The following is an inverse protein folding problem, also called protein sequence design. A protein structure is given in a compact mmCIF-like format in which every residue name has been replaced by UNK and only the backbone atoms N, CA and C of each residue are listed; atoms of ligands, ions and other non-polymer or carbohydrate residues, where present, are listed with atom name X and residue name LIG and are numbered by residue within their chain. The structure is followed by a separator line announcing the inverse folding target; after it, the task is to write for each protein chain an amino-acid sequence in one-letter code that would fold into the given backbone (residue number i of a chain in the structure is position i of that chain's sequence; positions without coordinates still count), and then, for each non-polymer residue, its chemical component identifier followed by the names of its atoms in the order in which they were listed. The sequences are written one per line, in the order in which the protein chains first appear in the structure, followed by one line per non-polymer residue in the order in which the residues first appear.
data_IF_119891106085
#
_entry.id   IF_119891106085
#
_cell.length_a   1.000
_cell.length_b   1.000
_cell.length_c   1.000
_cell.angle_alpha   90.00
_cell.angle_beta   90.00
_cell.angle_gamma   90.00
#
_symmetry.space_group_name_H-M   'P 1'
#
loop_
_entity.id
_entity.type
_entity.pdbx_description
1 polymer ?
#
# COMPACT_ATOMS: atom_id res chain seq x y z
N UNK A 1 -53.81 27.15 4.03
CA UNK A 1 -52.03 27.35 4.00
C UNK A 1 -51.32 25.91 3.12
N UNK A 2 -50.53 25.97 1.79
CA UNK A 2 -50.23 24.79 1.44
C UNK A 2 -48.89 24.25 1.47
N UNK A 3 -48.51 23.79 1.98
CA UNK A 3 -47.04 23.57 2.21
C UNK A 3 -46.35 22.77 0.76
N UNK A 4 -45.49 23.16 0.24
CA UNK A 4 -44.76 23.07 -0.88
C UNK A 4 -43.85 21.89 -0.53
N UNK A 5 -44.35 21.04 -0.91
CA UNK A 5 -42.83 19.54 -0.82
C UNK A 5 -41.84 20.03 -1.70
N UNK A 6 -40.74 20.17 -1.15
CA UNK A 6 -38.93 20.47 -1.08
C UNK A 6 -38.58 19.33 -1.33
N UNK A 7 -38.70 18.45 -2.52
CA UNK A 7 -37.89 17.29 -2.63
C UNK A 7 -35.71 18.15 -2.61
N UNK A 8 -35.42 17.77 -2.03
CA UNK A 8 -34.00 18.00 -1.76
C UNK A 8 -33.51 16.77 -2.29
N UNK A 9 -33.44 16.98 -4.41
CA UNK A 9 -32.44 16.49 -4.92
C UNK A 9 -31.29 16.39 -4.00
N UNK A 10 -30.69 14.91 -2.84
CA UNK A 10 -29.20 14.59 -2.69
C UNK A 10 -28.49 14.28 -3.91
N UNK A 11 -27.68 15.28 -4.74
CA UNK A 11 -26.39 15.30 -5.32
C UNK A 11 -25.49 14.37 -4.99
N UNK A 12 -25.23 13.14 -5.56
CA UNK A 12 -23.69 12.36 -4.77
C UNK A 12 -22.94 13.66 -5.47
N UNK A 13 -21.72 14.17 -4.06
CA UNK A 13 -20.38 14.69 -4.39
C UNK A 13 -19.98 13.93 -5.34
N UNK A 14 -19.60 12.50 -4.88
CA UNK A 14 -18.68 11.50 -5.74
C UNK A 14 -18.86 11.67 -7.12
N UNK A 15 -20.27 11.44 -7.40
CA UNK A 15 -20.42 11.25 -8.41
C UNK A 15 -20.63 12.53 -9.41
N UNK A 16 -20.69 13.68 -9.08
CA UNK A 16 -20.49 14.74 -9.81
C UNK A 16 -19.17 15.10 -10.10
N UNK A 17 -18.25 15.02 -8.93
CA UNK A 17 -16.31 15.01 -9.33
C UNK A 17 -16.03 13.76 -10.28
N UNK A 18 -16.68 12.72 -10.03
CA UNK A 18 -16.75 11.50 -11.48
C UNK A 18 -16.81 11.98 -12.71
N UNK A 19 -18.09 12.63 -12.83
CA UNK A 19 -18.41 12.94 -14.14
C UNK A 19 -17.68 14.28 -14.40
N UNK A 20 -17.74 14.87 -13.77
CA UNK A 20 -16.74 15.76 -14.43
C UNK A 20 -15.39 15.76 -14.85
N UNK A 21 -14.56 14.93 -14.15
CA UNK A 21 -13.19 14.35 -14.36
C UNK A 21 -13.65 13.84 -16.25
N UNK A 22 -14.67 12.86 -15.98
CA UNK A 22 -14.74 12.46 -17.41
C UNK A 22 -15.03 13.33 -18.48
N UNK A 23 -15.81 14.15 -18.41
CA UNK A 23 -16.11 14.88 -19.25
C UNK A 23 -15.22 15.95 -19.65
N UNK A 24 -14.10 16.31 -18.85
CA UNK A 24 -13.07 17.23 -18.72
C UNK A 24 -12.37 15.75 -19.86
N UNK A 25 -11.94 14.64 -19.50
CA UNK A 25 -10.98 13.67 -20.33
C UNK A 25 -11.75 13.67 -21.62
N UNK A 26 -12.91 14.03 -22.09
CA UNK A 26 -13.52 14.16 -23.15
C UNK A 26 -13.41 15.62 -23.87
N UNK A 27 -13.29 16.41 -22.93
CA UNK A 27 -13.13 17.70 -23.98
C UNK A 27 -11.47 17.81 -24.44
N UNK A 28 -10.52 17.03 -24.29
CA UNK A 28 -9.64 17.24 -24.35
C UNK A 28 -9.64 16.01 -25.75
N UNK A 29 -10.35 15.91 -26.21
CA UNK A 29 -10.12 14.93 -27.59
C UNK A 29 -10.01 13.49 -27.27
N UNK A 30 -9.60 12.99 -25.73
CA UNK A 30 -9.46 11.78 -25.71
C UNK A 30 -10.81 10.65 -25.23
N UNK A 31 -10.55 9.34 -25.93
CA UNK A 31 -11.40 8.83 -25.99
C UNK A 31 -12.16 7.73 -24.53
N UNK A 32 -12.82 8.45 -24.04
CA UNK A 32 -13.42 7.18 -23.15
C UNK A 32 -13.70 6.04 -22.92
N UNK A 33 -13.31 4.75 -22.75
CA UNK A 33 -13.46 3.12 -22.14
C UNK A 33 -14.69 2.73 -21.52
N UNK A 34 -15.50 2.40 -21.55
CA UNK A 34 -16.24 1.70 -20.05
C UNK A 34 -16.11 0.77 -19.81
N UNK A 35 -16.73 -0.35 -19.15
CA UNK A 35 -16.63 -1.39 -18.34
C UNK A 35 -15.00 -2.46 -18.73
N UNK A 36 -13.86 -1.69 -18.12
CA UNK A 36 -13.03 -1.79 -18.26
C UNK A 36 -12.96 -3.38 -16.99
N UNK A 37 -12.85 -4.50 -17.77
CA UNK A 37 -12.44 -5.24 -16.46
C UNK A 37 -10.98 -5.53 -16.09
N UNK A 38 -11.13 -4.83 -14.79
CA UNK A 38 -9.55 -4.94 -14.08
C UNK A 38 -9.98 -6.45 -13.15
N UNK A 39 -8.21 -7.07 -13.33
CA UNK A 39 -8.16 -7.78 -12.56
C UNK A 39 -8.03 -7.46 -10.96
N UNK A 40 -8.97 -8.25 -9.99
CA UNK A 40 -8.82 -7.58 -8.78
C UNK A 40 -7.28 -7.99 -8.43
N UNK A 41 -6.62 -6.71 -7.63
CA UNK A 41 -5.55 -7.29 -6.60
C UNK A 41 -5.24 -9.08 -5.70
N UNK A 42 -6.53 -9.37 -5.64
CA UNK A 42 -6.65 -10.37 -5.08
C UNK A 42 -6.34 -11.72 -5.95
N UNK A 43 -6.89 -11.74 -7.33
CA UNK A 43 -6.20 -12.68 -8.24
C UNK A 43 -4.85 -12.46 -8.68
N UNK A 44 -3.85 -11.87 -8.18
CA UNK A 44 -2.70 -11.66 -8.41
C UNK A 44 -1.91 -12.76 -7.36
N UNK A 45 -1.53 -13.73 -7.53
CA UNK A 45 -1.21 -14.50 -6.26
C UNK A 45 -0.45 -15.29 -6.81
N UNK A 46 0.90 -15.64 -6.12
CA UNK A 46 1.65 -16.67 -6.87
C UNK A 46 1.68 -17.49 -4.84
N UNK A 47 2.07 -19.07 -5.50
CA UNK A 47 2.27 -20.32 -4.17
C UNK A 47 1.40 -19.55 -2.90
N UNK A 48 0.05 -19.50 -3.65
CA UNK A 48 -0.89 -18.99 -2.38
C UNK A 48 -0.86 -17.89 -1.61
N UNK A 49 -0.55 -17.17 -2.05
CA UNK A 49 0.03 -15.50 -1.38
C UNK A 49 -0.11 -14.73 -1.95
N UNK A 50 -0.65 -13.37 -1.82
CA UNK A 50 -1.10 -12.29 -2.45
C UNK A 50 0.15 -11.63 -3.41
N UNK A 51 0.71 -11.48 -3.96
CA UNK A 51 1.37 -10.68 -4.91
C UNK A 51 1.59 -9.23 -4.04
N UNK A 52 0.79 -9.03 -4.01
CA UNK A 52 1.15 -7.75 -2.62
C UNK A 52 2.25 -7.88 -1.45
N UNK A 53 1.55 -9.44 -0.97
CA UNK A 53 2.18 -9.64 0.51
C UNK A 53 3.81 -9.87 -0.01
N UNK A 54 3.64 -11.10 -1.35
CA UNK A 54 5.28 -11.42 -1.49
C UNK A 54 6.10 -9.96 -2.26
N UNK A 55 5.56 -9.07 -2.85
CA UNK A 55 6.60 -8.19 -3.73
C UNK A 55 6.96 -7.01 -1.86
N UNK A 56 6.01 -7.22 -1.13
CA UNK A 56 6.30 -6.28 0.25
C UNK A 56 7.53 -6.91 1.11
N UNK A 57 7.04 -8.03 0.81
CA UNK A 57 7.76 -8.71 2.07
C UNK A 57 8.95 -8.46 1.61
N UNK A 58 9.44 -9.24 0.75
CA UNK A 58 10.64 -8.73 -0.41
C UNK A 58 11.45 -7.53 -0.47
N UNK A 59 10.65 -6.34 -0.68
CA UNK A 59 11.37 -5.47 -1.46
C UNK A 59 11.30 -4.34 0.81
N UNK A 60 10.52 -4.98 1.68
CA UNK A 60 10.78 -4.18 2.75
C UNK A 60 11.98 -4.02 3.60
N UNK A 61 13.01 -5.17 3.69
CA UNK A 61 14.04 -4.91 4.00
C UNK A 61 14.79 -3.66 3.66
N UNK A 62 14.90 -4.25 2.11
CA UNK A 62 16.34 -3.15 0.86
C UNK A 62 16.11 -1.95 1.30
N UNK A 63 14.71 -1.83 1.42
CA UNK A 63 14.01 0.05 1.33
C UNK A 63 13.86 0.49 2.82
N UNK A 64 13.47 -0.12 3.35
CA UNK A 64 14.00 0.19 4.98
C UNK A 64 15.08 0.61 5.27
N UNK A 65 16.26 -0.23 5.19
CA UNK A 65 17.56 0.08 5.20
C UNK A 65 18.09 1.26 4.45
N UNK A 66 18.19 1.53 3.34
CA UNK A 66 18.08 2.18 2.24
C UNK A 66 17.95 3.33 3.20
N UNK A 67 16.72 3.67 2.81
CA UNK A 67 15.85 4.81 4.13
C UNK A 67 16.50 5.46 5.38
N UNK A 68 16.85 4.12 6.27
CA UNK A 68 17.47 4.60 7.39
C UNK A 68 18.97 4.65 7.75
N UNK A 69 19.57 4.38 6.63
CA UNK A 69 20.92 5.06 6.53
C UNK A 69 20.95 6.29 5.58
N UNK A 70 20.06 7.10 4.87
CA UNK A 70 19.82 8.46 4.56
C UNK A 70 19.72 9.03 5.62
N UNK A 71 18.80 9.15 6.62
CA UNK A 71 18.11 9.47 7.50
C UNK A 71 19.31 10.45 8.12
N UNK A 72 19.64 11.97 8.59
CA UNK A 72 20.55 12.40 9.39
C UNK A 72 21.29 12.34 10.95
N UNK A 73 19.97 11.93 11.29
CA UNK A 73 19.67 11.59 12.64
C UNK A 73 18.82 10.47 12.91
N UNK A 74 19.51 9.00 13.36
CA UNK A 74 18.66 7.96 13.41
C UNK A 74 19.69 6.79 14.37
N UNK A 75 19.65 6.36 15.46
CA UNK A 75 19.87 5.13 16.04
C UNK A 75 20.28 4.08 15.55
N UNK A 76 19.27 3.75 14.37
CA UNK A 76 19.21 2.87 13.81
C UNK A 76 19.43 2.98 12.23
N UNK A 77 20.25 2.09 11.57
CA UNK A 77 20.39 2.15 10.18
C UNK A 77 20.13 0.92 9.40
N UNK A 78 19.89 -0.20 10.00
CA UNK A 78 18.91 -1.25 9.52
C UNK A 78 17.62 -1.86 10.08
N UNK A 79 16.61 -2.40 9.16
CA UNK A 79 15.93 -3.52 9.95
C UNK A 79 16.24 -4.45 10.99
N UNK A 80 17.67 -4.67 10.64
CA UNK A 80 18.20 -5.67 12.08
C UNK A 80 18.64 -4.84 13.59
N UNK A 81 18.81 -3.36 12.73
CA UNK A 81 18.83 -2.74 14.42
C UNK A 81 17.54 -2.07 14.63
N UNK A 82 16.59 -2.35 13.96
CA UNK A 82 15.69 -1.86 14.41
C UNK A 82 14.88 -3.23 15.28
N UNK A 83 15.27 -3.68 14.93
CA UNK A 83 14.87 -5.73 15.71
C UNK A 83 15.48 -5.61 16.82
N UNK A 84 16.58 -5.46 16.73
CA UNK A 84 17.93 -4.94 17.75
C UNK A 84 17.16 -4.32 19.17
N UNK A 85 16.73 -2.86 18.75
CA UNK A 85 16.29 -1.66 19.58
C UNK A 85 14.97 -2.10 20.04
N UNK A 86 14.13 -2.61 19.01
CA UNK A 86 12.51 -3.52 20.04
C UNK A 86 13.09 -4.24 21.04
N UNK A 87 13.86 -5.47 20.84
CA UNK A 87 14.14 -6.25 21.93
C UNK A 87 15.14 -5.03 23.53
N UNK A 88 15.64 -4.31 23.10
CA UNK A 88 16.38 -3.51 23.90
C UNK A 88 15.86 -2.51 24.77
N UNK A 89 14.32 -2.07 24.00
CA UNK A 89 13.07 -1.02 24.85
C UNK A 89 12.27 -1.58 23.93
N UNK A 90 11.64 -3.10 25.11
CA UNK A 90 10.20 -3.01 24.54
C UNK A 90 9.36 -2.38 24.85
N UNK A 91 9.36 -1.43 25.72
CA UNK A 91 8.36 -1.14 26.28
C UNK A 91 8.29 0.79 24.81
N UNK A 92 9.20 0.90 23.79
CA UNK A 92 9.01 1.54 23.28
C UNK A 92 8.55 1.09 21.74
N UNK A 93 9.14 -0.54 21.61
CA UNK A 93 8.82 -1.31 20.46
C UNK A 93 8.03 -2.00 20.53
N UNK A 94 6.99 -2.35 21.36
CA UNK A 94 5.87 -3.13 21.13
C UNK A 94 4.68 -2.52 21.55
N UNK A 95 3.51 -2.56 21.67
CA UNK A 95 2.23 -2.00 21.97
C UNK A 95 1.25 -3.31 22.38
N UNK A 96 0.36 -3.33 23.25
CA UNK A 96 -0.56 -4.31 23.19
C UNK A 96 -1.50 -4.83 21.66
N UNK A 97 -1.52 -3.90 20.26
CA UNK A 97 -1.92 -4.03 19.17
C UNK A 97 -0.86 -5.16 18.67
N UNK A 98 0.14 -4.82 19.02
CA UNK A 98 1.93 -5.74 18.39
C UNK A 98 2.32 -5.83 19.18
N UNK A 99 2.85 -7.15 20.10
CA UNK A 99 3.10 -7.82 21.40
C UNK A 99 4.49 -7.98 20.69
N UNK A 100 4.32 -8.34 19.28
CA UNK A 100 5.64 -9.48 18.85
C UNK A 100 6.58 -8.49 17.68
N UNK A 101 7.25 -8.89 17.24
CA UNK A 101 8.30 -8.45 16.26
C UNK A 101 8.41 -9.54 14.69
N UNK A 102 7.82 -10.93 15.05
CA UNK A 102 7.93 -11.85 14.39
C UNK A 102 7.78 -11.64 12.87
N UNK A 103 6.99 -10.63 12.57
CA UNK A 103 6.74 -10.28 10.96
C UNK A 103 8.22 -9.30 10.20
N UNK A 104 9.01 -8.95 10.99
CA UNK A 104 10.02 -8.10 11.44
C UNK A 104 11.29 -9.06 10.98
N UNK A 105 11.06 -10.13 12.15
CA UNK A 105 12.47 -10.99 12.11
C UNK A 105 12.10 -12.04 10.67
N UNK A 106 10.87 -12.12 10.21
CA UNK A 106 10.74 -13.12 8.67
C UNK A 106 10.97 -11.78 7.66
N UNK A 107 10.92 -10.63 7.95
CA UNK A 107 11.09 -9.82 6.92
C UNK A 107 12.61 -9.39 6.53
N UNK A 108 13.04 -9.64 7.42
CA UNK A 108 14.89 -9.98 8.00
C UNK A 108 15.31 -10.87 7.14
N UNK A 109 14.90 -12.13 7.34
CA UNK A 109 15.42 -12.90 6.80
C UNK A 109 14.74 -13.80 5.32
N UNK A 110 13.79 -12.96 5.06
CA UNK A 110 13.22 -13.49 3.84
C UNK A 110 14.28 -12.95 2.28
N UNK A 111 14.66 -13.77 1.51
CA UNK A 111 15.73 -13.44 0.75
C UNK A 111 15.26 -12.43 -0.07
N UNK A 112 15.81 -11.25 -1.17
CA UNK A 112 15.39 -10.62 -1.90
C UNK A 112 14.93 -11.37 -3.07
N UNK A 113 13.90 -10.80 -3.89
CA UNK A 113 13.31 -11.21 -5.09
C UNK A 113 14.49 -11.82 -5.97
N UNK A 114 15.34 -12.11 -5.76
CA UNK A 114 16.79 -12.61 -7.02
C UNK A 114 16.04 -13.48 -7.25
N UNK A 115 15.46 -14.56 -6.79
CA UNK A 115 14.54 -15.40 -7.16
C UNK A 115 13.18 -15.39 -8.02
N UNK A 116 12.45 -14.39 -8.12
CA UNK A 116 11.65 -14.47 -9.60
C UNK A 116 12.18 -14.20 -11.03
N UNK A 117 11.68 -14.73 -12.01
CA UNK A 117 12.10 -14.97 -13.21
C UNK A 117 12.07 -13.17 -13.84
N UNK A 118 12.92 -12.94 -14.61
CA UNK A 118 12.83 -12.03 -14.79
C UNK A 118 12.00 -10.98 -15.45
N UNK A 119 10.80 -11.54 -16.09
CA UNK A 119 9.82 -11.10 -16.43
C UNK A 119 9.15 -10.76 -15.44
N UNK A 120 9.15 -10.75 -13.90
CA UNK A 120 8.45 -10.46 -12.88
C UNK A 120 9.34 -9.38 -11.98
N UNK A 121 10.44 -8.68 -12.65
CA UNK A 121 11.54 -7.59 -11.93
C UNK A 121 10.89 -6.56 -12.61
N UNK A 122 10.68 -5.47 -12.06
CA UNK A 122 9.98 -4.04 -12.72
C UNK A 122 11.44 -3.75 -13.36
#
# INVERSE_FOLDING_TARGET
MQFKDFTIEFVDPELEAYQWAIDTVKSHGRKVVSQVVITPASKITYEGQSGYTIFRNAKFRSQLDEYLQELESSPVRSLADVIKFNNEYPDLGFSPESPDQSKLISMQNDAPLDFLPKQYQP
#
